data_IF_330798745661
#
_entry.id   IF_330798745661
#
_cell.length_a   1.000
_cell.length_b   1.000
_cell.length_c   1.000
_cell.angle_alpha   90.00
_cell.angle_beta   90.00
_cell.angle_gamma   90.00
#
_symmetry.space_group_name_H-M   'P 1'
#
loop_
_entity.id
_entity.type
_entity.pdbx_description
1 polymer ?
#
# COMPACT_ATOMS: atom_id res chain seq x y z
N UNK A 1 -9.04 -0.08 -13.69
CA UNK A 1 -9.01 -1.37 -13.04
C UNK A 1 -9.05 -0.57 -11.97
N UNK A 2 -10.88 -1.19 -11.48
CA UNK A 2 -10.72 -0.67 -9.52
C UNK A 2 -9.84 -1.88 -8.82
N UNK A 3 -9.85 -2.96 -9.08
CA UNK A 3 -8.92 -3.98 -8.47
C UNK A 3 -7.29 -3.48 -8.30
N UNK A 4 -7.03 -3.71 -9.61
CA UNK A 4 -5.53 -3.10 -9.02
C UNK A 4 -5.16 -1.38 -8.45
N UNK A 5 -5.92 -0.40 -8.74
CA UNK A 5 -5.97 0.56 -7.67
C UNK A 5 -6.39 0.38 -6.17
N UNK A 6 -7.54 -0.48 -6.17
CA UNK A 6 -7.40 -1.33 -4.40
C UNK A 6 -6.45 -2.00 -4.19
N UNK A 7 -5.63 -3.29 -5.06
CA UNK A 7 -4.52 -3.30 -5.02
C UNK A 7 -3.53 -2.65 -4.41
N UNK A 8 -3.37 -1.54 -5.30
CA UNK A 8 -2.10 -0.40 -4.66
C UNK A 8 -2.54 0.51 -3.47
N UNK A 9 -3.56 0.53 -3.06
CA UNK A 9 -4.11 1.27 -1.74
C UNK A 9 -3.84 0.27 -1.00
N UNK A 10 -3.47 -1.06 -0.90
CA UNK A 10 -2.76 -1.88 0.63
C UNK A 10 -1.67 -2.42 0.44
N UNK A 11 -0.67 -1.90 -1.11
CA UNK A 11 0.25 -2.54 -1.05
C UNK A 11 1.46 -1.98 0.04
N UNK A 12 2.12 -2.67 0.45
CA UNK A 12 3.40 -2.22 1.60
C UNK A 12 4.70 -2.36 1.09
N UNK A 13 5.65 -1.29 0.59
CA UNK A 13 7.09 -1.35 0.44
C UNK A 13 7.63 -1.31 1.35
N UNK A 14 9.12 -2.23 1.61
CA UNK A 14 9.83 -2.25 2.63
C UNK A 14 11.45 -1.41 2.23
N UNK A 15 11.69 -0.41 2.42
CA UNK A 15 13.09 -0.19 1.68
C UNK A 15 14.43 -0.85 2.66
N UNK A 16 15.14 -1.48 2.02
CA UNK A 16 16.62 -2.57 3.08
C UNK A 16 17.38 -0.69 3.37
N UNK A 17 17.72 0.45 2.28
CA UNK A 17 18.73 1.57 2.85
C UNK A 17 17.60 2.26 3.87
N UNK A 18 16.45 2.16 3.50
CA UNK A 18 15.69 2.80 4.96
C UNK A 18 15.85 2.43 6.02
N UNK A 19 15.76 1.22 6.17
CA UNK A 19 15.84 0.43 6.90
C UNK A 19 17.71 0.71 7.76
N UNK A 20 18.19 0.51 7.37
CA UNK A 20 19.95 0.49 7.17
C UNK A 20 20.08 1.83 7.73
N UNK A 21 20.32 2.98 7.21
CA UNK A 21 20.61 4.15 7.14
C UNK A 21 19.83 5.21 7.63
N UNK A 22 18.57 5.11 8.16
CA UNK A 22 17.72 5.84 9.05
C UNK A 22 16.88 4.97 10.26
N UNK A 23 16.35 3.98 10.28
CA UNK A 23 16.09 3.30 11.03
C UNK A 23 17.24 2.49 12.17
N UNK A 24 18.39 2.46 11.43
CA UNK A 24 19.61 1.49 11.99
C UNK A 24 19.12 0.02 12.02
N UNK A 25 18.06 -0.81 11.62
CA UNK A 25 17.47 -1.81 11.23
C UNK A 25 18.04 -2.90 10.11
N UNK A 26 18.65 -3.88 10.69
CA UNK A 26 19.43 -4.44 9.77
C UNK A 26 18.58 -5.61 8.92
N UNK A 27 17.78 -5.49 7.70
CA UNK A 27 16.73 -6.82 7.03
C UNK A 27 18.06 -8.22 7.56
N UNK A 28 17.07 -8.93 7.52
CA UNK A 28 17.68 -10.56 7.55
C UNK A 28 18.52 -10.68 5.95
N UNK A 29 18.96 -12.27 6.31
CA UNK A 29 20.20 -12.10 4.97
C UNK A 29 18.83 -12.75 4.15
N UNK A 30 18.35 -13.95 4.55
CA UNK A 30 16.99 -14.48 3.86
C UNK A 30 16.23 -14.06 3.93
N UNK A 31 15.58 -13.64 2.23
CA UNK A 31 14.80 -12.65 1.74
C UNK A 31 13.39 -13.69 1.43
N UNK A 32 13.00 -14.31 2.20
CA UNK A 32 12.05 -15.25 2.04
C UNK A 32 10.58 -14.42 2.47
N UNK A 33 9.42 -14.61 1.99
CA UNK A 33 8.17 -14.00 2.12
C UNK A 33 8.29 -14.22 4.10
N UNK A 34 7.87 -15.17 4.57
CA UNK A 34 7.67 -15.78 5.50
C UNK A 34 8.98 -14.75 6.84
N UNK A 35 9.84 -14.91 6.20
CA UNK A 35 11.03 -14.33 6.83
C UNK A 35 10.99 -12.83 6.90
N UNK A 36 10.51 -12.17 6.01
CA UNK A 36 10.61 -10.83 6.43
C UNK A 36 9.71 -10.38 6.33
N UNK A 37 8.40 -11.05 6.62
CA UNK A 37 7.25 -10.73 7.51
C UNK A 37 7.77 -10.33 8.96
N UNK A 38 8.03 -11.55 9.11
CA UNK A 38 8.19 -12.02 10.74
C UNK A 38 9.23 -10.38 10.82
N UNK A 39 10.52 -10.26 10.37
CA UNK A 39 10.98 -9.12 10.17
C UNK A 39 10.27 -7.86 10.33
N UNK A 40 9.47 -7.41 9.49
CA UNK A 40 8.92 -6.58 9.72
C UNK A 40 7.70 -6.46 11.24
N UNK A 41 7.16 -7.54 11.52
CA UNK A 41 6.31 -7.71 12.73
C UNK A 41 7.30 -7.77 13.70
N UNK A 42 8.34 -8.19 14.29
CA UNK A 42 9.39 -8.26 15.16
C UNK A 42 10.58 -7.02 15.24
N UNK A 43 10.98 -6.91 14.49
CA UNK A 43 12.13 -5.72 14.58
C UNK A 43 11.79 -4.29 13.76
N UNK A 44 11.61 -4.59 12.59
CA UNK A 44 11.53 -3.26 11.55
C UNK A 44 10.41 -1.93 12.39
N UNK A 45 9.14 -2.58 12.72
CA UNK A 45 8.23 -1.79 13.40
C UNK A 45 8.84 -1.24 14.19
N UNK A 46 9.52 -2.09 15.68
CA UNK A 46 9.85 -1.46 16.39
C UNK A 46 10.82 -0.04 16.25
N UNK A 47 11.57 -0.80 15.60
CA UNK A 47 13.03 0.55 14.96
C UNK A 47 12.29 2.16 14.55
N UNK A 48 11.28 1.68 13.62
CA UNK A 48 10.10 2.52 13.19
C UNK A 48 9.91 3.58 14.70
N UNK A 49 8.91 2.93 15.35
CA UNK A 49 8.44 3.47 16.38
C UNK A 49 9.22 4.24 17.07
N UNK A 50 10.74 3.51 17.35
CA UNK A 50 11.69 4.68 18.38
C UNK A 50 12.60 5.26 17.29
N UNK A 51 12.38 5.71 15.92
CA UNK A 51 12.46 6.08 15.32
C UNK A 51 11.97 7.59 15.84
N UNK A 52 10.42 7.41 15.34
CA UNK A 52 9.31 8.24 14.96
C UNK A 52 9.44 8.80 16.99
N UNK A 53 9.38 8.61 17.89
CA UNK A 53 9.55 8.81 19.29
C UNK A 53 10.34 9.72 19.18
N UNK A 54 11.94 9.46 18.60
CA UNK A 54 13.19 10.32 18.74
C UNK A 54 12.96 11.57 17.57
N UNK A 55 11.78 11.56 16.41
CA UNK A 55 11.65 12.48 15.92
C UNK A 55 10.69 14.35 16.92
N UNK A 56 9.92 13.50 17.58
CA UNK A 56 8.77 13.82 18.47
C UNK A 56 9.84 14.51 19.51
N UNK A 57 10.64 14.07 20.20
CA UNK A 57 12.12 14.56 21.16
C UNK A 57 12.44 15.71 20.51
N UNK A 58 12.64 15.53 19.54
CA UNK A 58 13.07 16.91 18.56
C UNK A 58 12.40 18.11 18.01
N UNK A 59 11.04 17.65 17.41
CA UNK A 59 9.92 18.74 17.69
C UNK A 59 10.16 19.64 18.67
N UNK A 60 10.05 18.89 20.05
CA UNK A 60 9.67 19.77 21.13
C UNK A 60 10.44 20.55 21.42
N UNK A 61 12.04 20.16 20.48
CA UNK A 61 13.45 21.26 21.50
C UNK A 61 12.99 22.47 20.14
N UNK A 62 12.52 22.24 18.89
CA UNK A 62 12.57 23.21 18.21
C UNK A 62 11.54 24.03 18.16
N UNK A 63 10.40 24.19 19.23
CA UNK A 63 9.46 25.14 19.18
C UNK A 63 10.28 26.48 18.51
N UNK A 64 11.38 26.66 18.87
CA UNK A 64 11.48 28.33 18.68
C UNK A 64 12.12 28.49 17.23
N UNK A 65 12.27 27.71 16.36
CA UNK A 65 12.77 27.43 14.85
C UNK A 65 11.62 27.16 14.17
N UNK A 66 11.46 28.03 13.54
CA UNK A 66 10.09 27.48 12.64
C UNK A 66 10.48 26.59 11.18
N UNK A 67 11.36 26.93 10.77
CA UNK A 67 12.23 26.26 9.53
C UNK A 67 12.16 24.69 9.64
N UNK A 68 13.26 24.59 10.94
CA UNK A 68 13.87 23.48 11.62
C UNK A 68 12.57 22.57 11.68
N UNK A 69 11.57 23.46 12.48
CA UNK A 69 9.97 22.55 13.33
C UNK A 69 9.36 22.14 11.41
N UNK A 70 9.22 22.70 11.10
CA UNK A 70 8.03 22.35 9.58
C UNK A 70 9.53 21.47 8.98
N UNK A 71 10.35 21.06 8.96
CA UNK A 71 11.18 19.91 7.88
C UNK A 71 10.73 18.74 9.04
N UNK A 72 10.77 18.95 9.87
CA UNK A 72 10.84 17.76 11.17
C UNK A 72 9.45 17.39 11.33
N UNK A 73 8.61 17.70 11.17
CA UNK A 73 7.16 17.92 11.21
C UNK A 73 6.52 17.00 9.88
N UNK A 74 7.12 17.41 8.62
CA UNK A 74 6.76 16.95 7.81
C UNK A 74 7.39 15.30 8.10
N UNK A 75 8.37 15.17 8.34
CA UNK A 75 9.55 14.12 8.51
C UNK A 75 8.45 12.99 9.31
N UNK A 76 8.10 13.36 10.37
CA UNK A 76 7.40 12.99 11.40
C UNK A 76 5.69 12.25 10.95
N UNK A 77 5.00 13.28 10.01
CA UNK A 77 3.93 12.73 9.41
C UNK A 77 4.12 11.72 8.27
N UNK A 78 5.17 11.78 7.77
CA UNK A 78 5.22 10.54 6.82
C UNK A 78 5.70 9.14 6.71
N UNK A 79 6.52 9.36 8.47
CA UNK A 79 7.05 7.95 9.13
C UNK A 79 5.63 7.41 10.30
N UNK A 80 4.54 8.41 11.00
CA UNK A 80 3.58 7.99 11.54
C UNK A 80 2.47 7.29 10.56
N UNK A 81 2.43 8.02 9.14
CA UNK A 81 1.70 7.43 7.86
C UNK A 81 1.79 6.04 7.41
N UNK A 82 3.17 6.03 7.64
CA UNK A 82 3.82 4.63 7.53
C UNK A 82 3.80 3.29 8.20
N UNK A 83 4.33 4.21 9.56
CA UNK A 83 3.61 3.25 10.44
C UNK A 83 2.38 2.83 10.87
N UNK A 84 1.21 3.65 10.63
CA UNK A 84 -0.03 3.18 10.63
C UNK A 84 -0.29 2.22 9.05
N UNK A 85 0.39 2.30 7.93
CA UNK A 85 0.31 1.41 6.97
C UNK A 85 0.88 -0.02 7.28
N UNK A 86 2.11 0.00 7.73
CA UNK A 86 2.89 -1.32 8.53
C UNK A 86 1.84 -2.10 9.54
N UNK A 87 1.16 -1.19 10.84
CA UNK A 87 0.64 -1.86 11.06
C UNK A 87 -0.35 -2.43 10.97
N UNK A 88 -1.55 -1.82 9.38
CA UNK A 88 -2.46 -2.41 8.84
C UNK A 88 -1.91 -3.52 8.19
N UNK A 89 -0.72 -3.26 7.42
CA UNK A 89 -0.61 -4.76 7.36
C UNK A 89 -0.25 -5.95 7.89
N UNK A 90 0.41 -5.77 9.12
CA UNK A 90 0.08 -7.07 9.76
C UNK A 90 -0.96 -7.44 10.51
N UNK A 91 -1.51 -6.87 10.20
CA UNK A 91 -2.80 -7.15 10.80
C UNK A 91 -3.79 -7.91 10.13
N UNK A 92 -3.41 -7.45 8.56
CA UNK A 92 -4.38 -8.12 7.30
C UNK A 92 -3.71 -9.16 6.48
N UNK A 93 -2.17 -9.05 7.41
CA UNK A 93 -1.52 -10.15 5.94
C UNK A 93 -1.37 -11.66 6.21
N UNK A 94 -2.11 -12.80 5.64
CA UNK A 94 -2.17 -14.17 5.15
C UNK A 94 -1.22 -14.28 4.02
N UNK A 95 -0.62 -15.17 5.09
CA UNK A 95 0.61 -16.05 3.58
C UNK A 95 0.14 -16.26 2.52
N UNK A 96 -1.47 -16.87 2.58
CA UNK A 96 -2.32 -17.91 1.07
C UNK A 96 -3.08 -16.83 0.16
N UNK A 97 -2.65 -15.31 0.61
CA UNK A 97 -3.39 -14.26 -0.12
C UNK A 97 -2.51 -13.13 -0.22
N UNK A 98 -1.32 -13.15 0.11
CA UNK A 98 -0.46 -12.40 -0.11
C UNK A 98 0.90 -12.87 -0.92
N UNK A 99 1.99 -12.01 -1.85
CA UNK A 99 2.85 -12.13 -2.31
C UNK A 99 3.74 -11.55 -1.91
N UNK A 100 5.29 -11.74 -2.24
CA UNK A 100 6.10 -10.61 -2.03
C UNK A 100 7.30 -10.70 -3.30
N UNK A 101 7.18 -9.33 -3.70
CA UNK A 101 8.29 -9.18 -5.01
C UNK A 101 9.59 -8.48 -4.35
N UNK A 102 10.66 -9.36 -4.65
CA UNK A 102 11.89 -8.52 -4.37
C UNK A 102 12.91 -7.72 -5.40
N UNK A 103 12.50 -6.22 -5.42
CA UNK A 103 12.75 -5.38 -6.27
C UNK A 103 14.58 -5.28 -5.67
N UNK A 104 15.33 -5.56 -6.80
CA UNK A 104 16.70 -4.98 -6.78
C UNK A 104 17.23 -3.85 -7.43
N UNK A 105 17.87 -2.79 -6.88
CA UNK A 105 18.54 -2.12 -7.59
C UNK A 105 19.26 -2.22 -8.50
N UNK A 106 19.65 -1.90 -10.15
CA UNK A 106 20.05 -1.50 -11.22
C UNK A 106 21.61 -1.74 -10.55
N UNK A 107 22.62 -2.34 -11.79
CA UNK A 107 24.38 -2.53 -11.36
C UNK A 107 24.18 -1.22 -11.28
N UNK A 108 24.02 -0.04 -11.37
CA UNK A 108 25.21 1.22 -11.21
C UNK A 108 24.07 2.40 -10.28
N UNK A 109 23.62 1.31 -9.35
CA UNK A 109 22.50 2.24 -8.18
C UNK A 109 22.95 1.27 -6.71
N UNK A 110 23.73 0.46 -6.79
CA UNK A 110 23.51 -0.73 -5.77
C UNK A 110 23.49 0.10 -4.64
N UNK A 111 24.08 1.17 -4.21
CA UNK A 111 23.59 1.88 -2.95
C UNK A 111 22.20 2.12 -2.73
N UNK A 112 21.71 1.55 -3.51
CA UNK A 112 19.47 2.02 -3.15
C UNK A 112 18.88 0.63 -2.29
N UNK A 113 20.07 -0.29 -1.79
CA UNK A 113 19.72 -1.22 -1.35
C UNK A 113 18.16 -2.08 -1.95
N UNK A 114 17.96 -3.08 -1.45
CA UNK A 114 16.64 -3.84 -1.86
C UNK A 114 15.37 -3.17 -1.07
N UNK A 115 13.84 -3.55 -2.50
CA UNK A 115 12.42 -3.17 -1.73
C UNK A 115 12.17 -4.09 -1.64
N UNK A 116 11.43 -4.38 -0.70
CA UNK A 116 10.36 -5.43 -0.61
C UNK A 116 8.70 -5.14 -0.26
N UNK A 117 8.27 -5.68 -1.48
CA UNK A 117 6.71 -5.14 -1.93
C UNK A 117 6.36 -6.55 -1.35
N UNK A 118 4.85 -5.94 -0.87
CA UNK A 118 3.88 -6.71 -0.41
C UNK A 118 2.71 -6.27 -1.33
N UNK A 119 2.17 -7.19 -1.87
CA UNK A 119 0.54 -6.93 -2.59
C UNK A 119 -0.35 -8.33 -2.09
N UNK A 120 -1.25 -7.92 -2.08
CA UNK A 120 -2.67 -8.79 -2.07
C UNK A 120 -2.29 -9.59 -3.16
N UNK A 121 -2.95 -10.79 -3.15
CA UNK A 121 -3.68 -11.44 -4.67
C UNK A 121 -5.33 -11.34 -4.62
N UNK A 122 -5.80 -11.39 -3.73
CA UNK A 122 -7.51 -11.24 -3.43
C UNK A 122 -7.69 -9.53 -2.88
N UNK A 123 -7.92 -8.78 -3.45
CA UNK A 123 -8.64 -7.51 -2.72
C UNK A 123 -10.02 -7.40 -1.93
N UNK A 124 -11.08 -8.29 -2.59
CA UNK A 124 -12.32 -8.51 -1.95
C UNK A 124 -12.21 -8.36 -0.39
N UNK A 125 -11.08 -8.97 0.57
CA UNK A 125 -11.51 -9.14 1.75
C UNK A 125 -11.24 -7.50 2.33
N UNK A 126 -10.41 -6.93 1.77
CA UNK A 126 -10.23 -5.58 2.17
C UNK A 126 -10.64 -4.38 1.46
N UNK A 127 -11.67 -4.76 0.91
CA UNK A 127 -12.40 -3.17 -0.20
C UNK A 127 -13.47 -2.58 0.65
N UNK A 128 -13.62 -3.25 1.43
CA UNK A 128 -14.86 -2.19 2.34
C UNK A 128 -14.60 -1.42 3.60
N UNK A 129 -13.33 -2.06 3.87
CA UNK A 129 -12.73 -1.53 5.38
C UNK A 129 -11.97 -0.70 4.85
N UNK A 130 -11.57 -0.32 3.38
CA UNK A 130 -9.96 0.63 2.78
C UNK A 130 -10.84 1.18 1.82
N UNK A 131 -11.61 0.79 1.17
CA UNK A 131 -12.24 1.70 -0.06
C UNK A 131 -13.72 2.50 0.26
N UNK A 132 -14.69 1.62 0.71
CA UNK A 132 -16.21 1.55 0.51
C UNK A 132 -16.00 2.29 2.00
N UNK A 133 -15.73 2.35 2.91
CA UNK A 133 -16.19 2.98 4.04
C UNK A 133 -15.98 4.42 4.34
N UNK A 134 -15.26 5.23 3.21
CA UNK A 134 -14.89 6.18 2.92
C UNK A 134 -16.22 7.40 2.35
N UNK A 135 -17.01 6.30 2.26
CA UNK A 135 -18.55 7.23 1.54
C UNK A 135 -20.06 6.51 1.91
N UNK A 136 -21.24 7.14 2.37
CA UNK A 136 -22.32 6.18 2.34
C UNK A 136 -22.78 5.43 1.27
N UNK A 137 -22.00 6.29 -0.11
CA UNK A 137 -22.55 6.02 -1.41
C UNK A 137 -21.01 6.44 -2.44
N UNK A 138 -20.78 4.65 -3.05
CA UNK A 138 -19.58 5.07 -3.91
C UNK A 138 -20.19 5.33 -5.41
N UNK A 139 -19.76 5.69 -6.58
CA UNK A 139 -19.82 5.78 -8.31
C UNK A 139 -18.70 5.51 -8.42
N UNK A 140 -18.43 3.92 -9.25
CA UNK A 140 -17.28 3.49 -9.92
C UNK A 140 -18.01 3.57 -11.15
N UNK A 141 -17.10 3.95 -12.04
CA UNK A 141 -17.10 3.98 -13.65
C UNK A 141 -15.83 3.54 -14.49
N UNK A 142 -16.43 2.25 -15.74
CA UNK A 142 -15.18 1.88 -16.13
C UNK A 142 -15.28 1.44 -17.77
N UNK A 143 -15.21 1.63 -18.59
CA UNK A 143 -15.54 1.45 -19.97
C UNK A 143 -15.16 -0.25 -19.98
N UNK A 144 -15.00 -1.13 -19.08
CA UNK A 144 -14.35 -2.62 -19.16
C UNK A 144 -15.09 -3.45 -18.05
N UNK A 145 -16.40 -2.83 -17.31
CA UNK A 145 -17.01 -3.93 -16.36
C UNK A 145 -17.90 -4.72 -17.71
N UNK A 146 -17.48 -6.02 -18.18
CA UNK A 146 -18.50 -6.58 -18.76
C UNK A 146 -19.66 -7.62 -18.20
N UNK A 147 -19.60 -7.65 -16.94
CA UNK A 147 -20.30 -8.75 -15.90
C UNK A 147 -20.58 -7.79 -14.58
N UNK A 148 -21.39 -8.16 -14.21
CA UNK A 148 -21.53 -7.01 -12.91
C UNK A 148 -21.89 -8.27 -11.76
N UNK A 149 -22.07 -9.14 -11.43
CA UNK A 149 -21.90 -10.03 -10.72
C UNK A 149 -20.18 -10.56 -10.49
N UNK A 150 -19.70 -10.85 -11.28
CA UNK A 150 -18.10 -11.06 -11.28
C UNK A 150 -17.19 -9.82 -11.32
N UNK A 151 -17.77 -8.48 -11.00
CA UNK A 151 -17.05 -7.46 -10.71
C UNK A 151 -17.39 -7.30 -9.21
N UNK A 152 -18.64 -7.32 -9.09
CA UNK A 152 -19.32 -7.50 -7.40
C UNK A 152 -18.09 -8.07 -6.66
N UNK A 153 -18.19 -9.32 -6.72
CA UNK A 153 -17.51 -10.71 -6.63
C UNK A 153 -16.09 -10.58 -6.04
N UNK A 154 -15.24 -9.55 -7.37
CA UNK A 154 -13.79 -9.43 -7.17
C UNK A 154 -13.67 -8.29 -5.72
N UNK A 155 -14.60 -7.74 -5.90
CA UNK A 155 -14.23 -6.21 -5.03
C UNK A 155 -15.02 -6.52 -3.34
N UNK A 156 -15.58 -8.15 -3.50
CA UNK A 156 -16.28 -8.53 -2.18
C UNK A 156 -17.54 -7.69 -1.56
N UNK A 157 -18.44 -6.85 -2.70
CA UNK A 157 -19.71 -6.66 -2.88
C UNK A 157 -20.76 -7.54 -3.10
N UNK A 158 -21.88 -7.41 -2.35
CA UNK A 158 -22.91 -8.01 -2.80
C UNK A 158 -23.73 -7.25 -3.77
N UNK A 159 -23.80 -8.04 -5.10
CA UNK A 159 -24.68 -7.98 -5.93
C UNK A 159 -26.01 -7.47 -5.56
N UNK A 160 -26.73 -7.37 -5.21
CA UNK A 160 -28.15 -6.83 -4.24
C UNK A 160 -27.94 -5.57 -3.61
N UNK A 161 -27.02 -4.77 -3.16
CA UNK A 161 -27.15 -3.93 -2.25
C UNK A 161 -25.78 -2.78 -4.13
N UNK A 162 -25.62 -3.20 -4.71
CA UNK A 162 -25.22 -2.40 -6.29
C UNK A 162 -26.21 -1.91 -7.70
N UNK A 163 -25.94 -1.11 -7.78
CA UNK A 163 -27.25 -0.46 -8.83
C UNK A 163 -25.98 -0.45 -10.15
N UNK A 164 -26.65 -1.30 -10.84
CA UNK A 164 -25.67 -1.44 -12.55
C UNK A 164 -26.58 -0.67 -13.69
N UNK A 165 -25.50 0.67 -14.35
CA UNK A 165 -26.22 0.87 -15.59
C UNK A 165 -24.95 0.65 -16.56
N UNK A 166 -25.19 0.12 -17.85
CA UNK A 166 -24.63 -0.75 -18.88
C UNK A 166 -25.07 0.93 -20.44
N UNK A 167 -24.14 1.94 -20.84
CA UNK A 167 -24.53 2.43 -21.39
C UNK A 167 -23.69 2.05 -22.89
N UNK A 168 -24.85 1.55 -24.08
CA UNK A 168 -23.67 1.14 -25.44
C UNK A 168 -23.21 2.65 -25.74
N UNK A 169 -21.73 1.75 -26.49
CA UNK A 169 -20.90 2.88 -26.79
C UNK A 169 -21.66 3.94 -28.24
N UNK A 170 -21.25 4.75 -28.15
CA UNK A 170 -21.71 6.04 -29.04
C UNK A 170 -21.22 5.75 -30.38
N UNK A 171 -20.08 4.80 -30.72
CA UNK A 171 -19.21 4.64 -31.59
C UNK A 171 -19.61 3.59 -32.34
N UNK A 172 -19.86 3.83 -33.70
CA UNK A 172 -20.02 2.56 -34.91
C UNK A 172 -19.20 1.63 -34.49
N UNK A 173 -20.04 0.12 -34.51
CA UNK A 173 -18.99 -1.04 -34.49
C UNK A 173 -17.93 -0.90 -36.05
N UNK A 174 -18.56 -0.39 -36.78
CA UNK A 174 -17.60 -0.13 -37.81
C UNK A 174 -16.54 0.47 -38.09
N UNK A 175 -16.39 1.32 -36.95
CA UNK A 175 -15.17 2.38 -36.72
C UNK A 175 -14.26 2.10 -35.55
N UNK A 176 -14.12 0.57 -34.61
CA UNK A 176 -13.74 -0.13 -34.39
C UNK A 176 -12.70 -1.67 -34.91
N UNK A 177 -12.05 -1.72 -35.63
CA UNK A 177 -11.47 -2.29 -36.15
C UNK A 177 -10.56 -3.05 -34.96
N UNK A 178 -11.20 -4.26 -35.21
CA UNK A 178 -10.31 -5.26 -33.97
C UNK A 178 -8.92 -5.59 -35.57
N UNK A 179 -7.14 -5.46 -35.14
CA UNK A 179 -6.40 -5.86 -36.07
C UNK A 179 -6.02 -6.73 -35.18
#
# INVERSE_FOLDING_TARGET
NTESELGKFIEVTFSEKFAKDIIKCKPPKNDTQKVIHEWVKTTYLKSLQKHLASLEKSLMKLSNDIEGYGIHSKQYEILDKHICKVNRFIEVYKPENWVMNVVTPPPDNKKAGKKYEFKPIDVSPYSHDTFFKLGGRVLMMSATIVDKDIFCESLGLDPDEVAYLSIPSPFPVKNRPIH
#
